data_IF_478677436939
#
_entry.id   IF_478677436939
#
_cell.length_a   1.000
_cell.length_b   1.000
_cell.length_c   1.000
_cell.angle_alpha   90.00
_cell.angle_beta   90.00
_cell.angle_gamma   90.00
#
_symmetry.space_group_name_H-M   'P 1'
#
loop_
_entity.id
_entity.type
_entity.pdbx_description
1 polymer ?
#
# COMPACT_ATOMS: atom_id res chain seq x y z
N UNK A 1 -40.71 15.23 -34.36
CA UNK A 1 -40.64 16.73 -33.26
C UNK A 1 -38.91 16.73 -33.30
N UNK A 2 -38.30 17.71 -33.85
CA UNK A 2 -37.11 18.09 -33.53
C UNK A 2 -36.42 18.94 -32.76
N UNK A 3 -35.87 18.34 -31.60
CA UNK A 3 -35.89 19.56 -30.64
C UNK A 3 -34.60 20.36 -31.10
N UNK A 4 -35.12 21.95 -30.22
CA UNK A 4 -34.43 22.80 -31.57
C UNK A 4 -32.83 23.17 -31.22
N UNK A 5 -32.34 23.90 -32.23
CA UNK A 5 -30.89 23.12 -31.91
C UNK A 5 -29.73 24.18 -30.90
N UNK A 6 -30.79 25.42 -30.72
CA UNK A 6 -30.37 25.89 -29.11
C UNK A 6 -30.16 25.05 -28.28
N UNK A 7 -30.91 24.05 -27.84
CA UNK A 7 -31.33 22.99 -26.90
C UNK A 7 -29.97 22.15 -26.62
N UNK A 8 -29.80 21.69 -28.28
CA UNK A 8 -28.47 20.64 -28.03
C UNK A 8 -27.11 21.34 -27.73
N UNK A 9 -26.94 22.44 -27.84
CA UNK A 9 -25.94 23.41 -27.93
C UNK A 9 -25.60 23.51 -25.98
N UNK A 10 -26.91 24.08 -25.77
CA UNK A 10 -26.90 24.09 -24.45
C UNK A 10 -26.43 22.92 -23.26
N UNK A 11 -26.77 21.84 -23.67
CA UNK A 11 -26.54 20.69 -23.05
C UNK A 11 -25.56 20.02 -23.19
N UNK A 12 -24.79 20.46 -24.57
CA UNK A 12 -23.74 19.72 -24.76
C UNK A 12 -22.72 20.62 -24.17
N UNK A 13 -23.04 21.96 -24.00
CA UNK A 13 -21.94 22.86 -22.90
C UNK A 13 -21.99 22.30 -21.47
N UNK A 14 -22.97 22.58 -21.27
CA UNK A 14 -23.61 21.57 -19.49
C UNK A 14 -22.41 20.55 -19.45
N UNK A 15 -22.49 19.29 -20.48
CA UNK A 15 -22.03 18.15 -20.30
C UNK A 15 -20.19 18.56 -20.13
N UNK A 16 -19.89 19.42 -21.33
CA UNK A 16 -18.15 19.67 -20.90
C UNK A 16 -17.71 20.28 -19.77
N UNK A 17 -18.68 21.19 -19.68
CA UNK A 17 -18.50 22.18 -18.15
C UNK A 17 -18.05 21.15 -16.81
N UNK A 18 -19.03 20.34 -17.18
CA UNK A 18 -19.24 18.58 -16.17
C UNK A 18 -18.27 18.55 -15.85
N UNK A 19 -17.36 18.04 -17.44
CA UNK A 19 -16.29 16.97 -17.71
C UNK A 19 -15.45 18.17 -17.16
N UNK A 20 -14.97 19.36 -17.38
CA UNK A 20 -13.95 20.31 -17.09
C UNK A 20 -13.91 20.01 -14.92
N UNK A 21 -15.29 19.65 -14.63
CA UNK A 21 -15.37 19.93 -13.12
C UNK A 21 -14.74 18.61 -12.58
N UNK A 22 -14.51 17.47 -13.20
CA UNK A 22 -14.23 16.35 -12.58
C UNK A 22 -12.48 16.34 -12.89
N UNK A 23 -12.15 15.89 -11.05
CA UNK A 23 -10.67 16.12 -11.27
C UNK A 23 -9.89 14.72 -11.74
N UNK A 24 -9.42 15.47 -12.94
CA UNK A 24 -8.50 14.70 -13.63
C UNK A 24 -6.91 14.69 -13.08
N UNK A 25 -6.79 14.02 -11.59
CA UNK A 25 -5.50 14.15 -11.69
C UNK A 25 -4.97 12.99 -11.55
N UNK A 26 -4.30 12.64 -12.39
CA UNK A 26 -3.15 11.30 -12.72
C UNK A 26 -1.69 11.60 -11.41
N UNK A 27 -1.72 11.13 -10.66
CA UNK A 27 -0.68 11.69 -9.49
C UNK A 27 0.83 10.36 -10.32
N UNK A 28 1.61 11.11 -10.59
CA UNK A 28 2.57 10.45 -11.19
C UNK A 28 3.53 9.84 -9.78
N UNK A 29 3.48 8.90 -9.68
CA UNK A 29 4.46 8.21 -8.66
C UNK A 29 5.57 7.89 -8.75
N UNK A 30 6.84 8.53 -7.74
CA UNK A 30 7.42 8.35 -7.36
C UNK A 30 8.10 6.58 -7.13
N UNK A 31 8.59 5.91 -8.17
CA UNK A 31 8.97 5.01 -7.95
C UNK A 31 10.25 4.40 -7.20
N UNK A 32 9.84 3.75 -5.90
CA UNK A 32 10.86 3.28 -5.10
C UNK A 32 10.86 1.76 -4.95
N UNK A 33 11.73 1.34 -5.16
CA UNK A 33 11.99 -0.31 -4.94
C UNK A 33 12.96 -0.57 -3.49
N UNK A 34 12.43 -1.75 -3.15
CA UNK A 34 13.22 -2.37 -2.06
C UNK A 34 14.73 -2.83 -2.93
N UNK A 35 15.25 -2.73 -2.58
CA UNK A 35 16.63 -3.03 -2.96
C UNK A 35 17.43 -4.52 -2.76
N UNK A 36 18.42 -5.68 -4.02
CA UNK A 36 18.17 -6.65 -3.27
C UNK A 36 19.25 -6.92 -1.93
N UNK A 37 19.48 -7.62 -0.93
CA UNK A 37 20.01 -7.76 -0.01
C UNK A 37 19.12 -6.86 1.62
N UNK A 38 18.07 -6.09 1.45
CA UNK A 38 17.34 -5.18 2.14
C UNK A 38 17.18 -6.44 2.91
N UNK A 39 17.09 -6.00 4.19
CA UNK A 39 16.10 -6.74 5.37
C UNK A 39 15.51 -5.10 6.48
N UNK A 40 14.29 -6.07 7.15
CA UNK A 40 13.24 -5.62 8.07
C UNK A 40 13.70 -6.38 9.03
N UNK A 41 13.96 -5.56 10.35
CA UNK A 41 13.95 -6.79 11.67
C UNK A 41 13.20 -6.29 12.90
N UNK A 42 12.73 -6.95 13.29
CA UNK A 42 11.45 -7.36 14.28
C UNK A 42 11.92 -6.57 15.35
N UNK A 43 11.26 -5.69 16.26
CA UNK A 43 11.60 -4.81 17.14
C UNK A 43 12.27 -3.21 16.98
N UNK A 44 12.34 -3.13 15.74
CA UNK A 44 12.70 -1.71 15.17
C UNK A 44 11.24 -0.94 14.79
N UNK A 45 10.39 -0.44 15.50
CA UNK A 45 9.09 -0.52 15.74
C UNK A 45 8.23 0.68 14.71
N UNK A 46 9.33 0.98 13.58
CA UNK A 46 8.79 2.20 12.58
C UNK A 46 9.40 1.50 11.39
N UNK A 47 9.83 0.28 11.02
CA UNK A 47 10.47 0.40 9.77
C UNK A 47 9.90 -1.01 9.14
N UNK A 48 9.46 -0.24 7.37
CA UNK A 48 8.28 -0.75 6.74
C UNK A 48 8.75 -0.41 5.32
N UNK A 49 8.13 -1.48 4.17
CA UNK A 49 8.66 -1.42 2.81
C UNK A 49 7.14 -0.17 2.41
N UNK A 50 7.15 0.94 2.69
CA UNK A 50 5.92 1.55 1.67
C UNK A 50 5.64 1.30 -0.13
N UNK A 51 4.25 1.02 0.07
CA UNK A 51 4.32 1.10 -1.73
C UNK A 51 4.64 2.39 -1.97
N UNK A 52 4.82 2.74 -3.77
CA UNK A 52 4.98 4.37 -3.90
C UNK A 52 3.28 4.65 -3.91
N UNK A 53 2.41 4.24 -3.83
CA UNK A 53 1.66 5.27 -3.21
C UNK A 53 1.34 5.08 -2.20
N UNK A 54 1.94 4.98 -1.00
CA UNK A 54 1.95 5.18 -0.05
C UNK A 54 -0.12 4.13 0.61
N UNK A 55 -0.47 3.80 -0.36
CA UNK A 55 -1.71 3.04 0.27
C UNK A 55 -1.80 1.76 0.59
N UNK A 56 -0.54 1.29 0.58
CA UNK A 56 -0.09 -0.54 1.10
C UNK A 56 1.40 0.18 1.91
N UNK A 57 1.86 -1.03 3.13
CA UNK A 57 3.20 -1.15 3.57
C UNK A 57 3.23 -2.96 4.05
N UNK A 58 4.36 -3.34 3.63
CA UNK A 58 4.78 -4.32 4.43
C UNK A 58 5.97 -4.07 5.28
N UNK A 59 5.93 -5.51 5.89
CA UNK A 59 6.75 -5.49 7.35
C UNK A 59 6.09 -5.75 8.33
N UNK A 60 6.79 -6.37 9.85
CA UNK A 60 6.14 -6.69 10.78
C UNK A 60 5.44 -6.02 11.49
N UNK A 61 4.37 -6.81 11.99
CA UNK A 61 2.90 -6.24 12.91
C UNK A 61 2.73 -6.32 14.16
N UNK A 62 3.04 -5.78 15.22
CA UNK A 62 3.39 -6.40 16.44
C UNK A 62 2.09 -7.43 16.72
N UNK A 63 2.05 -8.29 17.65
CA UNK A 63 0.29 -9.12 17.97
C UNK A 63 0.58 -8.46 19.82
N UNK A 64 -0.57 -7.83 19.43
CA UNK A 64 -0.98 -7.03 21.07
C UNK A 64 0.46 -6.10 21.55
N UNK A 65 0.02 -6.70 23.00
CA UNK A 65 1.29 -6.28 23.58
C UNK A 65 2.34 -7.81 23.90
N UNK A 66 2.68 -8.72 23.09
CA UNK A 66 3.57 -9.74 22.87
C UNK A 66 4.90 -9.46 22.35
N UNK A 67 6.04 -10.19 21.99
CA UNK A 67 7.08 -10.32 21.94
C UNK A 67 7.17 -11.26 20.47
N UNK A 68 5.74 -11.17 19.89
CA UNK A 68 5.11 -12.12 18.49
C UNK A 68 4.82 -11.03 17.44
N UNK A 69 5.13 -11.00 16.51
CA UNK A 69 5.18 -10.51 14.87
C UNK A 69 4.41 -11.12 14.08
N UNK A 70 4.07 -10.59 13.17
CA UNK A 70 3.44 -11.33 12.04
C UNK A 70 3.99 -10.53 10.74
N UNK A 71 4.52 -10.95 9.75
CA UNK A 71 4.91 -10.51 8.66
C UNK A 71 3.88 -10.30 7.84
N UNK A 72 3.22 -9.14 7.26
CA UNK A 72 1.90 -8.51 6.82
C UNK A 72 2.52 -7.57 5.73
N UNK A 73 1.30 -7.22 5.41
CA UNK A 73 0.52 -6.50 4.24
C UNK A 73 -0.51 -5.87 5.01
N UNK A 74 -0.24 -3.88 5.06
CA UNK A 74 -1.61 -3.25 5.47
C UNK A 74 -2.05 -2.01 5.01
N UNK A 75 -2.77 -1.61 5.12
CA UNK A 75 -3.18 -0.48 4.19
C UNK A 75 -3.08 0.41 5.54
N UNK A 76 -1.79 1.07 4.72
CA UNK A 76 -0.80 2.20 5.16
C UNK A 76 -1.61 3.70 5.66
N UNK A 77 -2.58 4.03 4.91
CA UNK A 77 -3.39 5.17 5.11
C UNK A 77 -4.53 5.43 6.31
N UNK A 78 -5.08 4.18 6.89
CA UNK A 78 -5.96 3.93 7.75
C UNK A 78 -5.11 3.75 9.39
N UNK A 79 -5.61 4.59 9.88
CA UNK A 79 -5.08 4.89 11.18
C UNK A 79 -5.31 3.24 11.90
N UNK A 80 -6.26 2.10 12.04
CA UNK A 80 -6.04 1.03 12.43
C UNK A 80 -5.12 0.06 11.87
N UNK A 81 -4.70 0.79 10.21
CA UNK A 81 -3.52 -0.34 9.99
C UNK A 81 -4.12 -1.43 9.24
N UNK A 82 -5.28 -1.53 8.83
CA UNK A 82 -6.35 -2.84 9.19
C UNK A 82 -4.93 -3.66 7.86
N UNK A 83 -4.70 -5.04 8.40
CA UNK A 83 -4.25 -6.41 7.39
C UNK A 83 -4.85 -6.44 5.56
N UNK A 84 -4.19 -6.31 4.92
CA UNK A 84 -4.65 -7.00 3.19
C UNK A 84 -4.46 -8.20 3.60
N UNK A 85 -3.04 -8.78 4.00
CA UNK A 85 -3.04 -10.55 4.60
C UNK A 85 -1.82 -10.76 5.30
N UNK A 86 -1.12 -11.12 5.55
CA UNK A 86 -0.61 -11.92 6.62
C UNK A 86 -0.08 -13.29 6.16
N UNK A 87 1.60 -13.66 6.08
CA UNK A 87 1.56 -14.76 6.58
C UNK A 87 0.98 -15.78 7.27
N UNK A 88 1.66 -17.16 7.49
CA UNK A 88 1.03 -18.12 8.70
C UNK A 88 0.65 -17.49 9.63
N UNK A 89 -0.54 -17.08 10.20
CA UNK A 89 -0.85 -16.69 11.07
C UNK A 89 -0.43 -17.91 12.37
N UNK A 90 -0.21 -19.14 12.85
CA UNK A 90 0.19 -19.97 13.31
C UNK A 90 1.75 -20.27 13.83
N UNK A 91 2.29 -19.45 13.03
CA UNK A 91 3.75 -19.52 13.23
C UNK A 91 4.36 -18.07 13.29
N UNK A 92 3.63 -17.26 14.02
CA UNK A 92 4.35 -15.73 14.38
C UNK A 92 5.76 -15.48 14.86
N UNK A 93 6.48 -14.64 14.28
CA UNK A 93 8.38 -14.52 13.93
C UNK A 93 8.28 -14.00 15.52
N UNK A 94 9.59 -14.29 16.08
CA UNK A 94 9.89 -13.75 17.95
C UNK A 94 10.53 -12.75 17.48
N UNK A 95 10.96 -11.69 18.22
CA UNK A 95 11.43 -10.39 18.48
C UNK A 95 13.08 -11.08 17.59
N UNK A 96 13.50 -9.66 17.41
CA UNK A 96 14.88 -10.19 16.46
C UNK A 96 15.15 -11.07 15.34
N UNK A 97 13.87 -11.37 14.80
CA UNK A 97 13.66 -12.05 13.55
C UNK A 97 13.70 -11.28 12.60
N UNK A 98 14.52 -11.80 11.26
CA UNK A 98 14.24 -11.02 9.86
C UNK A 98 13.89 -11.24 8.57
N UNK A 99 12.97 -10.30 8.36
CA UNK A 99 12.79 -10.02 6.71
C UNK A 99 13.85 -9.84 5.63
N UNK A 100 14.42 -11.10 4.92
CA UNK A 100 15.40 -10.14 3.55
C UNK A 100 14.91 -10.71 2.53
N UNK A 101 14.98 -9.64 1.63
CA UNK A 101 14.83 -9.79 0.28
C UNK A 101 16.44 -9.88 -0.34
N UNK A 102 16.88 -11.95 -0.69
CA UNK A 102 17.61 -12.21 -0.68
C UNK A 102 18.50 -11.14 -2.26
N UNK A 103 19.98 -11.73 -2.45
CA UNK A 103 20.05 -11.63 -3.40
C UNK A 103 19.92 -11.88 -4.91
N UNK A 104 19.53 -13.46 -4.58
CA UNK A 104 18.71 -14.38 -5.85
C UNK A 104 17.33 -13.86 -5.95
N UNK A 105 16.69 -12.87 -5.36
CA UNK A 105 15.52 -12.42 -5.47
C UNK A 105 14.28 -13.12 -4.88
N UNK A 106 14.71 -13.94 -4.03
CA UNK A 106 14.15 -14.99 -2.57
C UNK A 106 13.75 -13.87 -1.36
N UNK A 107 12.87 -13.98 -1.24
CA UNK A 107 12.02 -13.19 0.44
C UNK A 107 11.92 -14.12 1.25
N UNK A 108 12.84 -14.09 2.12
CA UNK A 108 13.05 -15.14 3.23
C UNK A 108 13.11 -14.47 4.60
N UNK A 109 12.35 -15.40 5.68
CA UNK A 109 11.86 -15.10 7.15
C UNK A 109 13.20 -15.82 7.99
N UNK A 110 13.44 -15.22 8.68
CA UNK A 110 14.99 -15.62 10.01
C UNK A 110 14.64 -15.63 10.82
N UNK A 111 14.33 -16.59 11.67
CA UNK A 111 14.40 -16.14 13.58
C UNK A 111 15.53 -16.19 14.24
N UNK A 112 15.36 -15.41 14.95
CA UNK A 112 17.31 -15.15 15.70
C UNK A 112 18.12 -16.50 15.99
#
# INVERSE_FOLDING_TARGET
MALPMDSAILHIATLLLLQLLLPHGTTAQAYSNVTLGKSLTTGDDNTSWPSPSGDFAFGFRRLGNTDLFLLAIWFDKIPDKTMAWYADGNNPALRSSAVQLTSDGGLELNDP
#
